data_IF_281615136631
#
_entry.id   IF_281615136631
#
_cell.length_a   1.000
_cell.length_b   1.000
_cell.length_c   1.000
_cell.angle_alpha   90.00
_cell.angle_beta   90.00
_cell.angle_gamma   90.00
#
_symmetry.space_group_name_H-M   'P 1'
#
loop_
_entity.id
_entity.type
_entity.pdbx_description
1 polymer ?
#
# COMPACT_ATOMS: atom_id res chain seq x y z
N UNK A 1 -29.54 48.06 -23.57
CA UNK A 1 -28.86 46.58 -23.78
C UNK A 1 -27.69 46.77 -22.86
N UNK A 2 -28.08 45.25 -22.60
CA UNK A 2 -27.17 44.89 -21.29
C UNK A 2 -25.63 44.51 -21.80
N UNK A 3 -24.58 45.46 -21.04
CA UNK A 3 -23.27 44.73 -21.11
C UNK A 3 -23.01 43.46 -20.48
N UNK A 4 -22.38 42.63 -21.72
CA UNK A 4 -21.90 41.21 -21.07
C UNK A 4 -20.94 41.03 -20.20
N UNK A 5 -21.27 40.25 -19.17
CA UNK A 5 -20.77 40.23 -18.28
C UNK A 5 -19.48 39.02 -18.18
N UNK A 6 -18.56 39.46 -19.26
CA UNK A 6 -17.15 39.15 -19.25
C UNK A 6 -16.53 38.84 -18.29
N UNK A 7 -16.27 37.44 -17.45
CA UNK A 7 -15.66 37.36 -16.68
C UNK A 7 -14.41 36.88 -16.48
N UNK A 8 -13.48 38.10 -16.66
CA UNK A 8 -11.99 37.70 -16.94
C UNK A 8 -11.39 36.81 -15.97
N UNK A 9 -10.02 36.19 -16.74
CA UNK A 9 -9.64 35.23 -15.90
C UNK A 9 -8.72 36.12 -15.01
N UNK A 10 -9.08 35.75 -13.88
CA UNK A 10 -7.57 36.47 -12.58
C UNK A 10 -6.43 36.05 -12.77
N UNK A 11 -5.08 37.00 -12.22
CA UNK A 11 -3.88 36.29 -11.95
C UNK A 11 -4.03 35.49 -11.06
N UNK A 12 -4.67 35.32 -9.54
CA UNK A 12 -5.24 34.86 -8.69
C UNK A 12 -5.33 32.92 -9.82
N UNK A 13 -6.59 32.99 -10.60
CA UNK A 13 -6.94 31.73 -11.27
C UNK A 13 -5.37 31.37 -11.97
N UNK A 14 -4.84 31.89 -13.01
CA UNK A 14 -3.50 31.68 -13.31
C UNK A 14 -2.59 31.25 -12.88
N UNK A 15 -1.89 31.84 -11.46
CA UNK A 15 -1.54 31.90 -10.67
C UNK A 15 -1.89 29.93 -10.15
N UNK A 16 -3.08 29.78 -9.66
CA UNK A 16 -3.50 28.92 -9.03
C UNK A 16 -3.17 27.65 -10.51
N UNK A 17 -3.16 28.14 -11.44
CA UNK A 17 -3.69 26.72 -12.89
C UNK A 17 -1.90 26.80 -12.62
N UNK A 18 -1.13 27.74 -12.61
CA UNK A 18 0.41 26.99 -12.46
C UNK A 18 0.60 26.08 -11.60
N UNK A 19 0.50 26.67 -10.73
CA UNK A 19 0.97 26.09 -9.03
C UNK A 19 -0.05 24.38 -9.42
N UNK A 20 -0.74 24.13 -10.30
CA UNK A 20 -1.21 23.38 -10.12
C UNK A 20 -2.81 22.68 -8.91
N UNK A 21 -3.23 24.06 -8.60
CA UNK A 21 -4.09 24.15 -7.75
C UNK A 21 -5.65 23.95 -8.61
N UNK A 22 -6.05 22.47 -8.71
CA UNK A 22 -7.36 21.97 -8.75
C UNK A 22 -8.58 22.91 -8.93
N UNK A 23 -8.50 23.46 -10.13
CA UNK A 23 -9.57 24.27 -9.86
C UNK A 23 -11.30 24.28 -9.66
N UNK A 24 -11.57 22.10 -10.11
CA UNK A 24 -12.01 21.96 -9.99
C UNK A 24 -11.74 20.42 -9.19
N UNK A 25 -12.29 20.35 -7.77
CA UNK A 25 -11.38 19.31 -7.14
C UNK A 25 -12.23 18.37 -7.38
N UNK A 26 -14.20 18.08 -7.49
CA UNK A 26 -14.66 17.24 -8.22
C UNK A 26 -14.28 16.63 -8.91
N UNK A 27 -13.64 16.83 -9.98
CA UNK A 27 -12.98 16.37 -11.39
C UNK A 27 -11.75 15.83 -11.26
N UNK A 28 -11.20 15.83 -10.12
CA UNK A 28 -9.60 14.91 -9.96
C UNK A 28 -10.45 13.85 -8.74
N UNK A 29 -10.00 12.80 -10.01
CA UNK A 29 -10.03 11.57 -9.64
C UNK A 29 -8.89 11.03 -9.33
N UNK A 30 -8.71 10.84 -7.34
CA UNK A 30 -7.30 10.35 -7.12
C UNK A 30 -7.71 8.66 -7.50
N UNK A 31 -7.12 7.78 -7.85
CA UNK A 31 -7.07 6.17 -8.08
C UNK A 31 -6.03 5.84 -7.05
N UNK A 32 -6.31 5.20 -5.88
CA UNK A 32 -5.16 4.67 -5.05
C UNK A 32 -4.41 3.50 -5.66
N UNK A 33 -5.24 2.35 -5.81
CA UNK A 33 -4.39 1.48 -6.64
C UNK A 33 -3.53 1.81 -7.59
N UNK A 34 -3.85 2.43 -8.51
CA UNK A 34 -3.27 2.83 -9.39
C UNK A 34 -2.10 3.87 -9.12
N UNK A 35 -1.73 5.03 -8.70
CA UNK A 35 -0.73 5.30 -7.58
C UNK A 35 -0.22 4.46 -6.65
N UNK A 36 -0.43 3.44 -5.98
CA UNK A 36 0.22 2.70 -5.11
C UNK A 36 1.02 1.49 -6.68
N UNK A 37 0.24 0.85 -7.50
CA UNK A 37 1.25 -0.01 -8.35
C UNK A 37 1.91 0.69 -8.97
N UNK A 38 2.01 2.05 -9.16
CA UNK A 38 3.06 3.38 -9.92
C UNK A 38 4.56 3.12 -8.67
N UNK A 39 3.73 3.25 -7.50
CA UNK A 39 4.68 3.54 -6.43
C UNK A 39 5.67 2.25 -6.62
N UNK A 40 5.10 1.27 -6.52
CA UNK A 40 5.88 0.13 -6.02
C UNK A 40 6.38 -0.36 -6.96
N UNK A 41 6.26 0.28 -8.31
CA UNK A 41 6.90 0.03 -9.63
C UNK A 41 8.63 0.53 -9.33
N UNK A 42 8.37 1.45 -9.08
CA UNK A 42 9.47 2.72 -8.53
C UNK A 42 10.34 2.28 -7.36
N UNK A 43 9.21 1.87 -5.94
CA UNK A 43 10.22 1.08 -5.01
C UNK A 43 10.71 -0.40 -5.71
N UNK A 44 10.63 -1.08 -6.20
CA UNK A 44 10.81 -2.62 -7.03
C UNK A 44 12.21 -2.25 -7.47
N UNK A 45 12.77 -0.91 -8.17
CA UNK A 45 13.85 -0.92 -8.55
C UNK A 45 14.84 0.36 -7.84
N UNK A 46 14.05 0.60 -6.76
CA UNK A 46 14.83 1.43 -6.02
C UNK A 46 15.48 0.90 -4.65
N UNK A 47 14.99 -0.78 -4.80
CA UNK A 47 14.96 -1.40 -3.37
C UNK A 47 16.19 -1.93 -3.06
N UNK A 48 17.33 -1.49 -2.34
CA UNK A 48 18.36 -2.15 -1.91
C UNK A 48 18.38 -3.19 -1.07
N UNK A 49 18.75 -4.62 -2.06
CA UNK A 49 18.66 -6.06 -1.82
C UNK A 49 19.11 -6.40 0.15
N UNK A 50 20.18 -5.20 -0.12
CA UNK A 50 21.40 -5.21 1.34
C UNK A 50 20.42 -5.23 2.78
N UNK A 51 19.17 -5.00 2.59
CA UNK A 51 18.01 -4.40 3.60
C UNK A 51 17.37 -5.64 3.91
N UNK A 52 17.13 -6.61 2.73
CA UNK A 52 16.71 -8.32 3.16
C UNK A 52 17.80 -8.99 3.57
N UNK A 53 19.01 -8.89 2.99
CA UNK A 53 19.87 -9.63 3.57
C UNK A 53 20.03 -9.80 5.32
N UNK A 54 20.41 -8.01 5.13
CA UNK A 54 20.15 -7.84 6.96
C UNK A 54 19.72 -7.99 7.75
N UNK A 55 18.40 -8.38 7.67
CA UNK A 55 17.00 -8.96 8.31
C UNK A 55 16.91 -9.86 8.59
N UNK A 56 17.53 -10.86 7.31
CA UNK A 56 17.43 -12.21 7.49
C UNK A 56 18.85 -12.33 8.40
N UNK A 57 19.86 -12.19 8.47
CA UNK A 57 21.29 -11.91 9.51
C UNK A 57 20.95 -11.91 10.76
N UNK A 58 19.51 -10.55 11.04
CA UNK A 58 19.68 -10.26 12.25
C UNK A 58 18.00 -11.46 12.88
N UNK A 59 17.55 -12.29 12.11
CA UNK A 59 16.17 -12.99 12.55
C UNK A 59 17.01 -14.66 12.92
N UNK A 60 18.05 -14.85 12.37
CA UNK A 60 18.10 -16.17 12.38
C UNK A 60 19.05 -16.29 14.10
N UNK A 61 19.97 -15.30 14.55
CA UNK A 61 20.02 -15.43 16.03
C UNK A 61 18.82 -15.18 17.08
N UNK A 62 17.50 -14.71 16.51
CA UNK A 62 16.04 -14.71 17.36
C UNK A 62 16.00 -16.26 17.29
N UNK A 63 16.29 -17.18 17.32
CA UNK A 63 15.49 -18.14 17.04
C UNK A 63 13.95 -18.39 16.67
N UNK A 64 13.37 -17.48 15.59
CA UNK A 64 12.44 -17.63 14.80
C UNK A 64 12.60 -18.47 13.97
N UNK A 65 11.98 -19.56 14.49
CA UNK A 65 12.30 -21.47 13.29
C UNK A 65 11.12 -22.02 14.16
N UNK A 66 10.92 -23.41 12.90
CA UNK A 66 10.35 -24.75 12.74
C UNK A 66 8.74 -24.61 14.01
N UNK A 67 9.02 -24.28 14.94
CA UNK A 67 8.15 -24.82 16.42
C UNK A 67 6.75 -23.39 16.00
N UNK A 68 6.95 -22.45 15.32
CA UNK A 68 6.14 -21.55 15.36
C UNK A 68 6.18 -20.70 14.09
N UNK A 69 4.78 -20.00 13.71
CA UNK A 69 4.82 -19.16 13.10
C UNK A 69 5.82 -18.20 12.88
N UNK A 70 6.42 -17.76 11.55
CA UNK A 70 6.81 -16.36 12.05
C UNK A 70 5.04 -15.17 11.43
N UNK A 71 4.92 -14.48 12.53
CA UNK A 71 4.20 -13.35 12.64
C UNK A 71 4.44 -11.89 11.81
N UNK A 72 3.70 -11.35 11.12
CA UNK A 72 4.22 -10.19 10.29
C UNK A 72 3.08 -9.28 10.58
N UNK A 73 3.30 -8.08 10.88
CA UNK A 73 2.14 -7.18 10.81
C UNK A 73 2.93 -5.92 9.75
N UNK A 74 2.17 -5.77 8.47
CA UNK A 74 2.28 -5.16 7.63
C UNK A 74 1.63 -3.62 7.78
N UNK A 75 1.91 -2.45 8.07
CA UNK A 75 1.01 -1.31 8.19
C UNK A 75 1.36 -0.94 7.26
N UNK A 76 0.25 -0.23 6.61
CA UNK A 76 0.25 0.62 5.02
C UNK A 76 0.63 -0.65 4.18
N UNK A 77 0.10 -1.24 4.28
CA UNK A 77 0.43 -2.34 3.47
C UNK A 77 0.01 -2.44 2.00
N UNK A 78 -0.97 -1.47 1.48
CA UNK A 78 -1.00 -0.82 0.05
C UNK A 78 -1.33 -2.10 -0.69
N UNK A 79 -0.85 -2.73 -1.64
CA UNK A 79 -1.17 -3.92 -2.50
C UNK A 79 -0.44 -5.06 -2.37
N UNK A 80 0.03 -5.31 -0.79
CA UNK A 80 0.84 -6.45 -0.33
C UNK A 80 2.47 -6.64 -1.05
N UNK A 81 3.02 -5.60 -1.03
CA UNK A 81 4.31 -5.88 -2.04
C UNK A 81 5.34 -6.72 -0.75
N UNK A 82 5.01 -6.49 0.42
CA UNK A 82 6.11 -6.72 1.34
C UNK A 82 5.06 -8.40 1.39
N UNK A 83 4.22 -9.20 1.12
CA UNK A 83 4.16 -10.29 1.54
C UNK A 83 5.14 -11.29 0.92
N UNK A 84 5.27 -11.38 -0.23
CA UNK A 84 6.21 -12.29 -0.52
C UNK A 84 7.65 -11.79 -0.10
N UNK A 85 8.45 -10.86 0.57
CA UNK A 85 9.21 -10.82 1.10
C UNK A 85 9.09 -11.82 1.88
N UNK A 86 8.00 -11.54 3.26
CA UNK A 86 7.55 -12.06 4.51
C UNK A 86 7.44 -13.71 4.16
N UNK A 87 6.72 -14.48 2.93
CA UNK A 87 6.68 -15.58 2.36
C UNK A 87 7.84 -16.00 2.44
N UNK A 88 8.60 -15.83 1.50
CA UNK A 88 10.26 -15.69 1.16
C UNK A 88 11.24 -15.89 2.42
N UNK A 89 11.18 -15.17 3.65
CA UNK A 89 11.72 -15.63 4.71
C UNK A 89 11.09 -16.75 5.41
N UNK A 90 9.93 -16.37 5.25
CA UNK A 90 9.14 -17.54 6.56
C UNK A 90 9.93 -18.82 5.98
N UNK A 91 9.75 -19.20 4.48
CA UNK A 91 10.38 -20.33 3.56
C UNK A 91 11.91 -21.19 4.23
N UNK A 92 12.65 -19.68 4.37
CA UNK A 92 13.98 -20.24 4.40
C UNK A 92 14.27 -20.20 6.09
N UNK A 93 13.41 -20.12 6.97
CA UNK A 93 13.28 -19.93 8.39
C UNK A 93 12.46 -21.63 8.60
N UNK A 94 12.14 -22.00 7.66
CA UNK A 94 11.48 -23.43 8.29
C UNK A 94 10.12 -23.13 8.74
N UNK A 95 9.25 -21.59 8.55
CA UNK A 95 8.70 -21.33 9.86
C UNK A 95 7.13 -21.31 8.87
N UNK A 96 6.03 -21.80 9.05
CA UNK A 96 5.03 -21.37 9.02
C UNK A 96 4.92 -19.40 8.47
N UNK A 97 3.95 -18.73 7.78
CA UNK A 97 3.69 -17.59 8.39
C UNK A 97 1.86 -17.02 8.27
N UNK A 98 2.44 -16.66 9.90
CA UNK A 98 0.80 -15.64 9.48
C UNK A 98 0.99 -14.04 9.20
N UNK A 99 0.32 -13.57 8.55
CA UNK A 99 0.27 -12.00 8.22
C UNK A 99 -0.84 -11.10 8.29
N UNK A 100 -0.73 -10.02 8.74
CA UNK A 100 -1.52 -9.22 9.17
C UNK A 100 -1.78 -8.18 8.36
N UNK A 101 -2.52 -7.60 7.54
CA UNK A 101 -1.82 -6.50 6.83
C UNK A 101 -3.15 -5.37 7.06
N UNK A 102 -2.59 -4.25 7.37
CA UNK A 102 -3.61 -3.29 7.62
C UNK A 102 -3.23 -1.96 6.72
N UNK A 103 -4.36 -1.43 6.39
CA UNK A 103 -4.60 -0.49 5.27
C UNK A 103 -5.63 0.21 5.90
N UNK A 104 -5.24 1.44 5.83
CA UNK A 104 -7.01 2.66 5.77
C UNK A 104 -7.83 2.81 4.96
N UNK A 105 -7.02 2.50 3.84
CA UNK A 105 -7.50 3.02 2.32
C UNK A 105 -8.70 1.62 1.69
N UNK A 106 -10.15 1.86 1.87
CA UNK A 106 -11.14 0.90 1.71
C UNK A 106 -10.81 0.55 0.54
N UNK A 107 -10.70 0.67 -1.19
CA UNK A 107 -10.26 0.07 -2.24
C UNK A 107 -9.03 -0.17 -2.07
N UNK A 108 -8.09 -0.13 -1.55
CA UNK A 108 -6.63 -1.20 -1.36
C UNK A 108 -6.96 -2.37 -0.71
N UNK A 109 -8.01 -2.09 0.49
CA UNK A 109 -8.10 -3.09 1.69
C UNK A 109 -9.24 -4.48 0.70
N UNK A 110 -10.20 -3.96 -0.37
CA UNK A 110 -10.79 -5.18 -0.83
C UNK A 110 -9.47 -5.80 -2.07
N UNK A 111 -8.79 -4.93 -2.67
CA UNK A 111 -7.96 -5.16 -3.62
C UNK A 111 -6.95 -6.02 -2.57
N UNK A 112 -6.51 -6.01 -1.73
CA UNK A 112 -5.90 -6.70 -0.85
C UNK A 112 -6.60 -8.37 -0.51
N UNK A 113 -7.99 -8.51 -0.01
CA UNK A 113 -8.59 -9.48 0.21
C UNK A 113 -8.76 -10.47 -0.89
N UNK A 114 -8.86 -9.76 -2.40
CA UNK A 114 -8.96 -10.32 -3.65
C UNK A 114 -7.61 -10.87 -3.77
N UNK A 115 -6.27 -10.08 -4.03
CA UNK A 115 -5.39 -11.22 -3.77
C UNK A 115 -4.67 -12.03 -2.99
N UNK A 116 -5.25 -12.06 -1.56
CA UNK A 116 -4.82 -13.16 -0.77
C UNK A 116 -5.61 -14.02 -1.01
N UNK A 117 -6.62 -14.14 -1.24
CA UNK A 117 -8.21 -15.52 -1.61
C UNK A 117 -6.78 -16.05 -2.94
N UNK A 118 -6.45 -15.63 -4.03
CA UNK A 118 -6.45 -15.52 -5.04
C UNK A 118 -5.21 -16.93 -5.10
N UNK A 119 -4.12 -16.53 -3.93
CA UNK A 119 -2.98 -16.60 -3.79
C UNK A 119 -3.22 -18.04 -2.58
N UNK A 120 -4.39 -18.10 -1.88
CA UNK A 120 -4.36 -19.44 -0.79
C UNK A 120 -4.55 -19.08 0.54
N UNK A 121 -4.44 -17.61 0.67
CA UNK A 121 -4.37 -17.40 1.46
C UNK A 121 -6.16 -17.13 2.55
N UNK A 122 -6.22 -17.77 3.65
CA UNK A 122 -7.15 -17.77 4.36
C UNK A 122 -7.16 -16.47 5.26
N UNK A 123 -8.08 -15.86 4.95
CA UNK A 123 -8.64 -14.80 5.59
C UNK A 123 -8.96 -15.28 7.07
N UNK A 124 -7.91 -14.70 8.19
CA UNK A 124 -9.05 -14.71 9.58
C UNK A 124 -10.36 -13.74 9.39
N UNK A 125 -11.49 -13.89 9.81
CA UNK A 125 -12.17 -12.75 10.06
C UNK A 125 -11.95 -12.00 10.92
N UNK A 126 -12.44 -10.49 10.55
CA UNK A 126 -11.74 -9.45 11.32
C UNK A 126 -12.76 -9.88 13.08
N UNK A 127 -12.37 -9.61 13.80
CA UNK A 127 -13.29 -9.20 14.63
C UNK A 127 -13.79 -8.04 14.97
N UNK A 128 -15.23 -8.32 14.11
CA UNK A 128 -15.76 -6.89 14.16
C UNK A 128 -15.97 -6.44 15.94
N UNK A 129 -15.80 -5.41 16.32
CA UNK A 129 -16.72 -4.80 17.80
C UNK A 129 -18.14 -4.41 17.06
N UNK A 130 -19.55 -5.29 17.65
CA UNK A 130 -20.00 -4.47 17.31
C UNK A 130 -19.76 -2.50 18.00
N UNK A 131 -20.33 -1.93 17.26
CA UNK A 131 -20.31 -0.25 18.02
C UNK A 131 -21.60 -0.54 18.46
#
# INVERSE_FOLDING_TARGET
>A
GGCGSGGGVTVQHAVSALLGVIPMPEEWSFDAVKYIKAKNAVDKESFCPMVVDTLKANLGPLGLGTGRPLRVADVGAGLLSMLEVAAGLARELGAGLEYTALETEHVLMEENRRALIERGFVSAEQCTHPS
#
